data_IF_162576782601
#
_entry.id   IF_162576782601
#
_cell.length_a   1.000
_cell.length_b   1.000
_cell.length_c   1.000
_cell.angle_alpha   90.00
_cell.angle_beta   90.00
_cell.angle_gamma   90.00
#
_symmetry.space_group_name_H-M   'P 1'
#
loop_
_entity.id
_entity.type
_entity.pdbx_description
1 polymer ?
#
# COMPACT_ATOMS: atom_id res chain seq x y z
N UNK A 1 10.32 6.40 38.09
CA UNK A 1 9.15 5.85 36.85
C UNK A 1 9.98 4.53 36.26
N UNK A 2 9.56 3.73 35.66
CA UNK A 2 10.02 2.43 35.10
C UNK A 2 9.66 2.46 33.83
N UNK A 3 9.75 2.15 32.39
CA UNK A 3 9.77 1.99 31.27
C UNK A 3 10.30 0.78 30.88
N UNK A 4 9.36 0.09 30.50
CA UNK A 4 9.76 -1.64 30.10
C UNK A 4 9.21 -1.14 28.55
N UNK A 5 10.42 -1.41 27.25
CA UNK A 5 10.40 -1.89 26.02
C UNK A 5 9.95 -3.33 25.73
N UNK A 6 9.04 -3.46 24.85
CA UNK A 6 8.91 -4.96 24.47
C UNK A 6 7.91 -4.86 23.13
N UNK A 7 6.98 -5.85 22.86
CA UNK A 7 6.08 -5.28 21.70
C UNK A 7 5.69 -4.22 21.82
N UNK A 8 5.19 -3.55 23.34
CA UNK A 8 4.77 -2.12 23.28
C UNK A 8 5.77 -1.50 24.49
N UNK A 9 5.36 0.11 24.98
CA UNK A 9 6.08 0.24 25.63
C UNK A 9 5.36 0.51 27.69
N UNK A 10 6.09 -0.28 28.21
CA UNK A 10 4.94 -0.05 29.38
C UNK A 10 5.57 1.03 30.67
N UNK A 11 4.94 1.72 30.83
CA UNK A 11 5.22 2.93 31.49
C UNK A 11 4.81 2.54 32.97
N UNK A 12 5.29 2.50 33.83
CA UNK A 12 4.81 2.87 35.39
C UNK A 12 5.53 3.64 36.82
N UNK A 13 4.96 4.09 37.42
CA UNK A 13 5.42 5.16 38.47
C UNK A 13 5.17 6.34 37.87
N UNK A 14 4.79 7.00 36.74
CA UNK A 14 4.78 7.96 35.27
C UNK A 14 3.83 9.37 36.49
N UNK A 15 4.45 10.67 35.92
CA UNK A 15 3.96 11.69 36.97
C UNK A 15 2.62 11.88 35.57
N UNK A 16 1.19 12.30 36.50
CA UNK A 16 -0.07 12.46 35.97
C UNK A 16 -0.08 13.09 34.56
N UNK A 17 0.39 14.45 34.69
CA UNK A 17 0.36 15.51 33.62
C UNK A 17 0.97 14.37 32.01
N UNK A 18 2.32 13.72 32.42
CA UNK A 18 2.47 12.68 31.47
C UNK A 18 1.97 11.87 30.69
N UNK A 19 0.91 10.53 31.70
CA UNK A 19 -0.12 9.96 31.11
C UNK A 19 -0.95 10.84 30.60
N UNK A 20 -1.44 11.72 31.21
CA UNK A 20 -2.57 13.04 30.58
C UNK A 20 -1.93 12.99 28.56
N UNK A 21 -0.93 13.20 28.59
CA UNK A 21 -0.43 14.13 27.37
C UNK A 21 -0.42 12.47 26.29
N UNK A 22 -0.40 11.59 26.84
CA UNK A 22 -0.25 10.07 26.03
C UNK A 22 -1.81 9.20 26.57
N UNK A 23 -2.97 9.89 27.01
CA UNK A 23 -3.91 9.11 26.74
C UNK A 23 -4.46 10.14 25.80
N UNK A 24 -4.11 11.54 25.64
CA UNK A 24 -4.85 12.19 24.65
C UNK A 24 -4.60 12.43 23.35
N UNK A 25 -2.92 12.03 23.35
CA UNK A 25 -2.19 11.39 22.11
C UNK A 25 -2.73 10.24 21.62
N UNK A 26 -3.23 9.44 21.99
CA UNK A 26 -3.13 7.92 21.85
C UNK A 26 -4.82 7.83 21.65
N UNK A 27 -6.03 8.94 21.92
CA UNK A 27 -7.16 8.84 21.89
C UNK A 27 -7.43 9.52 20.27
N UNK A 28 -8.13 8.48 19.59
CA UNK A 28 -8.22 9.08 18.32
C UNK A 28 -9.91 8.83 17.45
N UNK A 29 -10.50 10.29 16.93
CA UNK A 29 -11.88 10.01 16.91
C UNK A 29 -11.95 8.53 15.90
N UNK A 30 -13.09 8.17 15.95
CA UNK A 30 -13.30 6.85 14.94
C UNK A 30 -13.80 7.57 13.72
N UNK A 31 -13.23 7.53 12.26
CA UNK A 31 -13.81 7.56 11.18
C UNK A 31 -15.62 6.91 11.31
N UNK A 32 -15.18 5.83 11.24
CA UNK A 32 -17.00 4.83 11.07
C UNK A 32 -18.13 5.76 11.56
N UNK A 33 -17.44 5.78 12.97
CA UNK A 33 -18.72 7.16 13.87
C UNK A 33 -18.60 8.09 13.62
N UNK A 34 -17.54 9.13 12.84
CA UNK A 34 -17.78 10.03 12.53
C UNK A 34 -19.15 10.16 11.10
N UNK A 35 -18.42 9.37 10.09
CA UNK A 35 -19.21 9.33 9.02
C UNK A 35 -20.64 8.66 9.11
N UNK A 36 -20.74 7.56 10.09
CA UNK A 36 -22.35 7.81 10.81
C UNK A 36 -23.00 8.57 11.07
N UNK A 37 -22.37 9.45 11.82
CA UNK A 37 -23.33 10.74 12.36
C UNK A 37 -23.27 11.62 11.02
N UNK A 38 -22.27 11.96 10.11
CA UNK A 38 -22.85 12.56 9.28
C UNK A 38 -23.68 12.72 8.13
N UNK A 39 -23.75 10.93 8.31
CA UNK A 39 -24.53 10.61 7.12
C UNK A 39 -26.26 10.21 8.08
N UNK A 40 -26.78 10.82 9.49
CA UNK A 40 -27.72 10.29 10.07
C UNK A 40 -27.56 8.92 10.12
N UNK A 41 -26.83 8.17 10.28
CA UNK A 41 -27.04 6.71 10.27
C UNK A 41 -26.90 6.62 12.16
N UNK A 42 -27.37 5.42 11.98
CA UNK A 42 -27.44 5.10 13.49
C UNK A 42 -25.70 4.58 14.20
N UNK A 43 -25.46 5.48 15.21
CA UNK A 43 -24.34 5.15 15.52
C UNK A 43 -24.01 3.63 17.13
N UNK A 44 -25.35 3.24 17.23
CA UNK A 44 -25.55 2.02 18.34
C UNK A 44 -24.38 0.86 17.84
N UNK A 45 -23.09 0.64 18.69
CA UNK A 45 -22.39 -0.15 18.85
C UNK A 45 -21.08 0.26 18.31
N UNK A 46 -21.08 1.38 17.75
CA UNK A 46 -19.89 1.96 17.07
C UNK A 46 -19.08 3.56 17.99
N UNK A 47 -17.79 2.77 18.59
CA UNK A 47 -17.28 3.46 19.72
C UNK A 47 -16.81 4.72 19.14
N UNK A 48 -17.38 5.50 19.73
CA UNK A 48 -16.49 7.44 19.42
C UNK A 48 -15.23 7.83 19.32
N UNK A 49 -14.60 7.01 19.90
CA UNK A 49 -12.70 6.59 20.07
C UNK A 49 -12.04 5.69 19.86
N UNK A 50 -11.03 5.50 19.44
CA UNK A 50 -9.75 4.33 19.11
C UNK A 50 -8.77 4.52 20.31
N UNK A 51 -8.92 4.00 21.12
CA UNK A 51 -7.93 3.90 22.46
C UNK A 51 -6.78 3.38 21.77
N UNK A 52 -5.51 3.76 21.75
CA UNK A 52 -4.39 3.13 21.41
C UNK A 52 -3.18 3.05 22.12
N UNK A 53 -3.89 2.66 23.15
CA UNK A 53 -3.11 2.15 24.99
C UNK A 53 -3.76 1.15 25.68
N UNK A 54 -3.11 1.01 27.09
CA UNK A 54 -4.00 0.20 27.75
C UNK A 54 -3.23 0.54 28.71
N UNK A 55 -4.54 0.37 29.84
CA UNK A 55 -4.16 0.51 31.41
C UNK A 55 -3.69 -0.69 31.88
N UNK A 56 -2.73 -0.50 32.42
CA UNK A 56 -1.99 -1.46 33.15
C UNK A 56 -1.69 -1.16 34.86
N UNK A 57 -1.58 -2.04 35.74
CA UNK A 57 -1.38 -1.84 36.76
C UNK A 57 -0.42 -0.63 37.44
N UNK A 58 -0.87 0.36 37.49
CA UNK A 58 0.94 1.41 38.20
C UNK A 58 1.06 2.32 36.92
N UNK A 59 0.34 2.21 35.98
CA UNK A 59 0.44 2.80 34.66
C UNK A 59 -0.53 3.07 33.58
N UNK A 60 0.33 2.79 32.31
CA UNK A 60 -0.14 2.62 31.07
C UNK A 60 0.87 1.56 30.13
N UNK A 61 0.60 0.85 28.97
CA UNK A 61 1.14 0.88 28.07
C UNK A 61 0.86 0.97 26.78
N UNK A 62 1.78 1.76 26.36
CA UNK A 62 1.50 2.27 24.61
C UNK A 62 2.11 1.80 23.45
N UNK A 63 2.11 2.02 22.56
CA UNK A 63 2.48 1.39 21.15
C UNK A 63 3.76 1.84 21.01
N UNK A 64 4.82 0.92 21.04
CA UNK A 64 6.35 1.24 20.86
C UNK A 64 6.84 2.23 19.67
N UNK A 65 6.51 3.03 18.30
CA UNK A 65 6.83 3.68 17.96
C UNK A 65 6.22 5.16 18.98
N UNK A 66 6.06 5.81 19.49
CA UNK A 66 5.74 6.34 20.35
C UNK A 66 7.44 6.25 21.23
N UNK A 67 8.05 5.89 21.10
CA UNK A 67 9.32 5.92 22.01
C UNK A 67 9.77 7.26 21.97
N UNK A 68 10.22 7.87 20.99
CA UNK A 68 10.86 9.31 20.86
C UNK A 68 10.14 10.22 21.33
N UNK A 69 8.41 10.21 21.60
CA UNK A 69 7.87 10.83 21.80
C UNK A 69 7.83 11.11 23.69
N UNK A 70 7.89 9.64 23.90
CA UNK A 70 8.41 9.30 25.49
C UNK A 70 9.67 10.07 26.15
N UNK A 71 10.55 10.02 25.12
CA UNK A 71 12.01 10.39 25.89
C UNK A 71 11.51 12.48 25.82
N UNK A 72 10.70 12.75 25.17
CA UNK A 72 11.05 14.19 24.67
C UNK A 72 9.42 14.14 26.43
N UNK A 73 8.94 13.43 25.94
CA UNK A 73 7.85 13.93 27.77
C UNK A 73 8.78 13.31 28.96
N UNK A 74 9.57 12.64 29.11
CA UNK A 74 10.40 12.80 30.13
C UNK A 74 11.31 13.65 30.45
N UNK A 75 11.80 13.87 29.48
CA UNK A 75 12.49 15.27 29.43
C UNK A 75 11.51 16.75 29.95
N UNK A 76 10.92 17.16 29.16
CA UNK A 76 9.42 17.85 28.77
C UNK A 76 9.05 17.56 30.78
N UNK A 77 8.64 16.84 31.57
CA UNK A 77 8.17 16.85 32.93
C UNK A 77 9.37 16.63 33.90
N UNK A 78 10.42 16.63 33.56
CA UNK A 78 11.51 16.68 34.06
C UNK A 78 11.57 15.32 35.00
N UNK A 79 11.37 14.46 34.39
CA UNK A 79 11.54 12.92 35.43
C UNK A 79 12.90 12.30 35.94
N UNK A 80 13.36 13.05 37.00
CA UNK A 80 14.78 13.07 37.43
C UNK A 80 15.53 11.69 37.41
N UNK A 81 14.36 10.27 37.57
CA UNK A 81 14.54 8.82 38.21
C UNK A 81 13.76 7.76 37.21
N UNK A 82 14.73 7.60 36.31
CA UNK A 82 13.88 6.87 35.12
C UNK A 82 14.74 5.58 34.92
N UNK A 83 14.23 4.24 35.25
CA UNK A 83 14.59 2.86 34.91
C UNK A 83 14.48 2.63 33.57
N UNK A 84 15.02 2.34 32.57
CA UNK A 84 14.88 1.99 31.12
C UNK A 84 15.33 0.03 31.06
N UNK A 85 14.33 -0.71 31.05
CA UNK A 85 14.50 -2.20 30.80
C UNK A 85 14.28 -2.47 29.31
N UNK A 86 14.98 -2.81 28.90
CA UNK A 86 14.66 -3.20 27.51
C UNK A 86 15.04 -4.67 27.29
N UNK A 87 13.39 -5.20 26.65
CA UNK A 87 12.93 -7.01 26.56
C UNK A 87 12.92 -7.34 25.39
N UNK A 88 13.32 -6.27 24.33
CA UNK A 88 12.89 -7.03 22.52
C UNK A 88 14.29 -7.86 22.37
N UNK A 89 13.90 -8.60 21.55
CA UNK A 89 14.34 -9.48 20.86
C UNK A 89 15.76 -9.19 20.02
N UNK A 90 16.41 -9.55 20.35
CA UNK A 90 17.55 -9.15 19.57
C UNK A 90 18.95 -10.00 19.37
N UNK A 91 19.08 -10.57 17.94
CA UNK A 91 20.45 -11.54 18.21
C UNK A 91 21.29 -11.26 17.52
N UNK A 92 21.94 -12.25 17.75
CA UNK A 92 23.70 -11.53 17.30
C UNK A 92 23.87 -11.92 15.68
N UNK A 93 24.58 -10.43 14.94
CA UNK A 93 24.50 -10.18 13.69
C UNK A 93 25.09 -11.28 13.11
N UNK A 94 24.04 -11.75 11.85
CA UNK A 94 24.34 -13.19 10.93
C UNK A 94 24.74 -11.68 9.58
N UNK A 95 25.69 -12.41 8.91
CA UNK A 95 26.36 -11.79 7.59
C UNK A 95 25.23 -11.89 6.50
N UNK A 96 24.77 -11.23 5.71
CA UNK A 96 23.97 -11.60 5.22
C UNK A 96 24.49 -10.49 3.53
N UNK A 97 25.12 -11.78 2.07
CA UNK A 97 25.85 -10.81 1.16
C UNK A 97 24.17 -9.84 0.49
N UNK A 98 24.69 -8.75 0.29
CA UNK A 98 23.84 -7.44 -0.33
C UNK A 98 24.89 -7.16 -2.05
N UNK A 99 25.73 -7.85 -2.12
CA UNK A 99 26.53 -7.14 -3.58
C UNK A 99 25.75 -7.21 -4.82
N UNK A 100 24.52 -7.95 -4.90
CA UNK A 100 23.44 -8.15 -5.51
C UNK A 100 22.72 -6.62 -5.75
N UNK A 101 22.86 -6.48 -4.63
CA UNK A 101 21.72 -4.85 -4.51
C UNK A 101 22.68 -3.80 -5.18
N UNK A 102 22.47 -3.41 -6.53
CA UNK A 102 22.94 -1.95 -7.25
C UNK A 102 21.71 -1.03 -7.07
N UNK A 103 22.09 0.06 -5.67
CA UNK A 103 21.41 1.17 -5.68
C UNK A 103 21.42 1.74 -6.34
N UNK A 104 20.05 2.11 -6.81
CA UNK A 104 19.65 3.87 -7.54
C UNK A 104 20.49 4.90 -6.43
N UNK A 105 21.06 6.17 -7.19
CA UNK A 105 21.58 7.07 -6.63
C UNK A 105 21.06 7.74 -5.17
N UNK A 106 19.59 7.83 -5.35
CA UNK A 106 18.99 8.36 -4.17
C UNK A 106 17.83 7.29 -2.96
N UNK A 107 19.01 5.89 -3.02
CA UNK A 107 18.56 4.99 -2.56
C UNK A 107 19.52 4.66 -1.48
N UNK A 108 20.30 5.04 -1.19
CA UNK A 108 21.46 4.78 -0.18
C UNK A 108 21.34 5.38 0.94
N UNK A 109 21.10 6.60 0.84
CA UNK A 109 20.89 7.73 2.34
C UNK A 109 19.66 7.15 2.97
N UNK A 110 18.71 6.98 2.44
CA UNK A 110 17.31 6.38 3.11
C UNK A 110 17.74 5.05 3.82
N UNK A 111 18.23 3.91 2.98
CA UNK A 111 18.87 2.94 3.82
C UNK A 111 19.75 2.89 4.99
N UNK A 112 20.77 4.05 5.37
CA UNK A 112 21.25 4.71 6.29
C UNK A 112 20.54 5.60 7.31
N UNK A 113 19.45 6.30 6.84
CA UNK A 113 18.63 7.19 7.52
C UNK A 113 17.96 6.10 8.57
N UNK A 114 16.78 4.74 8.14
CA UNK A 114 16.55 3.68 8.74
C UNK A 114 17.68 3.07 10.27
N UNK A 115 18.51 2.59 9.27
CA UNK A 115 18.98 1.81 10.46
C UNK A 115 20.29 2.53 11.25
N UNK A 116 20.04 4.09 11.44
CA UNK A 116 21.02 4.82 11.97
C UNK A 116 20.14 5.71 12.83
N UNK A 117 18.86 6.45 12.40
CA UNK A 117 18.13 6.85 13.01
C UNK A 117 17.09 6.70 14.16
N UNK A 118 17.20 5.31 14.42
CA UNK A 118 16.56 4.22 15.10
C UNK A 118 16.31 2.75 14.64
N UNK A 119 15.65 2.07 15.83
CA UNK A 119 15.49 0.84 15.50
C UNK A 119 13.96 0.65 15.46
N UNK A 120 13.01 1.69 14.83
CA UNK A 120 11.50 1.67 14.37
C UNK A 120 11.79 2.91 13.98
N UNK A 121 10.65 3.11 12.56
CA UNK A 121 10.32 3.98 11.87
C UNK A 121 9.89 3.54 10.46
N UNK A 122 9.39 4.53 9.46
CA UNK A 122 9.07 4.42 8.17
C UNK A 122 9.74 4.34 6.95
N UNK A 123 9.94 4.01 6.08
CA UNK A 123 10.17 4.92 4.67
C UNK A 123 9.09 5.21 3.90
N UNK A 124 8.77 6.24 3.50
CA UNK A 124 7.82 7.00 2.63
C UNK A 124 8.53 7.27 1.38
N UNK A 125 8.51 6.63 0.65
CA UNK A 125 8.81 6.71 -0.90
C UNK A 125 7.67 6.08 -1.99
N UNK A 126 7.94 7.23 -3.23
CA UNK A 126 6.53 6.74 -3.88
C UNK A 126 6.71 5.67 -4.61
N UNK A 127 5.66 5.28 -5.55
CA UNK A 127 5.63 3.99 -6.48
C UNK A 127 6.68 3.69 -7.01
N UNK A 128 7.40 2.48 -7.46
CA UNK A 128 8.98 2.63 -8.39
C UNK A 128 10.24 3.24 -7.79
N UNK A 129 9.76 3.83 -6.71
CA UNK A 129 11.30 3.79 -6.21
C UNK A 129 12.12 3.17 -5.76
N UNK A 130 11.49 1.89 -5.31
CA UNK A 130 12.26 0.10 -5.15
C UNK A 130 12.37 0.17 -3.55
N UNK A 131 11.21 0.31 -2.61
CA UNK A 131 11.08 0.28 -1.22
C UNK A 131 11.35 -1.34 -0.85
N UNK A 132 11.26 -1.93 -1.53
CA UNK A 132 11.34 -3.50 -0.99
C UNK A 132 13.02 -3.49 -1.44
N UNK A 133 13.79 -3.21 -2.82
CA UNK A 133 15.36 -3.27 -2.05
C UNK A 133 15.56 -2.45 -1.02
N UNK A 134 15.35 -1.46 -0.89
CA UNK A 134 15.88 -0.76 0.31
C UNK A 134 15.76 -1.35 1.71
N UNK A 135 14.11 -2.36 1.68
CA UNK A 135 13.80 -2.91 2.95
C UNK A 135 14.87 -4.27 3.22
N UNK A 136 14.83 -4.35 1.84
CA UNK A 136 16.05 -5.82 1.60
C UNK A 136 17.43 -5.62 1.94
N UNK A 137 17.72 -4.17 1.73
CA UNK A 137 19.28 -3.45 2.28
C UNK A 137 19.59 -3.50 3.38
N UNK A 138 18.13 -3.10 4.24
CA UNK A 138 17.93 -3.42 6.03
C UNK A 138 18.05 -4.80 6.69
N UNK A 139 17.69 -5.65 5.49
CA UNK A 139 17.47 -6.92 6.17
C UNK A 139 19.21 -7.65 6.34
N UNK A 140 19.59 -7.21 5.17
CA UNK A 140 20.94 -7.29 5.12
C UNK A 140 21.89 -6.77 5.96
N UNK A 141 21.56 -5.39 6.21
CA UNK A 141 23.01 -5.05 6.83
C UNK A 141 22.67 -5.15 8.93
N UNK A 142 21.61 -5.17 9.15
CA UNK A 142 21.05 -5.36 10.48
C UNK A 142 21.12 -7.18 10.52
N UNK A 143 21.19 -7.96 9.41
CA UNK A 143 21.09 -9.19 10.12
C UNK A 143 20.50 -9.84 11.07
N UNK A 144 19.53 -9.67 11.15
CA UNK A 144 18.71 -10.60 12.42
C UNK A 144 17.51 -11.08 11.48
N UNK A 145 17.21 -12.80 12.35
CA UNK A 145 16.20 -13.38 11.67
C UNK A 145 15.00 -12.54 11.50
N UNK A 146 13.87 -12.09 10.40
CA UNK A 146 13.75 -11.33 9.94
C UNK A 146 11.80 -12.07 9.28
N UNK A 147 10.96 -11.12 9.81
CA UNK A 147 9.76 -11.04 9.33
C UNK A 147 9.24 -10.41 8.45
N UNK A 148 8.94 -10.43 7.11
CA UNK A 148 8.33 -9.48 6.11
C UNK A 148 7.12 -10.04 5.89
N UNK A 149 6.13 -8.46 6.65
CA UNK A 149 4.65 -8.63 6.40
C UNK A 149 3.78 -8.23 5.45
N UNK A 150 3.16 -9.09 4.84
CA UNK A 150 2.40 -8.38 3.56
C UNK A 150 0.92 -8.73 4.09
N UNK A 151 0.08 -8.27 3.05
CA UNK A 151 -1.30 -8.17 2.73
C UNK A 151 -1.91 -9.09 1.78
N UNK A 152 -1.33 -9.69 0.75
CA UNK A 152 -1.37 -10.52 -0.25
C UNK A 152 -0.55 -11.58 -0.74
N UNK A 153 -1.28 -13.05 -0.89
CA UNK A 153 -0.30 -13.37 -1.13
C UNK A 153 0.20 -13.76 -2.75
N UNK A 154 0.29 -12.59 -3.77
CA UNK A 154 0.86 -12.17 -4.80
C UNK A 154 2.28 -10.67 -4.19
N UNK A 155 2.07 -10.64 -3.13
CA UNK A 155 2.94 -9.61 -2.63
C UNK A 155 4.07 -10.44 -1.64
N UNK A 156 3.20 -11.67 -1.41
CA UNK A 156 4.27 -12.38 -0.45
C UNK A 156 5.06 -13.20 -1.66
N UNK A 157 4.67 -13.72 -2.56
CA UNK A 157 5.50 -14.60 -3.63
C UNK A 157 6.61 -13.40 -4.42
N UNK A 158 6.23 -12.26 -4.35
CA UNK A 158 7.36 -11.51 -4.99
C UNK A 158 8.35 -11.02 -3.97
N UNK A 159 7.84 -11.12 -3.05
CA UNK A 159 8.84 -10.48 -1.88
C UNK A 159 10.08 -11.90 -1.48
N UNK A 160 9.57 -12.90 -1.50
CA UNK A 160 10.22 -14.46 -1.65
C UNK A 160 11.28 -14.25 -2.85
N UNK A 161 10.52 -14.04 -3.80
CA UNK A 161 11.57 -13.82 -5.16
C UNK A 161 12.64 -13.00 -5.59
N UNK A 162 12.07 -11.87 -5.02
CA UNK A 162 13.11 -10.66 -4.71
C UNK A 162 14.51 -10.89 -4.06
N UNK A 163 13.62 -11.53 -2.82
CA UNK A 163 14.81 -11.73 -1.55
C UNK A 163 15.66 -12.80 -1.97
N UNK A 164 15.41 -13.64 -2.46
CA UNK A 164 16.75 -14.73 -3.24
C UNK A 164 17.29 -14.02 -4.45
N UNK A 165 16.78 -12.95 -4.81
CA UNK A 165 17.83 -12.46 -5.86
C UNK A 165 18.88 -11.98 -5.46
N UNK A 166 18.26 -10.71 -3.99
CA UNK A 166 19.19 -10.01 -4.17
C UNK A 166 19.65 -10.24 -2.87
N UNK A 167 19.00 -11.46 -1.90
CA UNK A 167 20.26 -12.20 -0.38
C UNK A 167 20.85 -13.51 -0.77
N UNK A 168 21.69 -13.15 -1.95
CA UNK A 168 22.08 -15.08 -2.53
C UNK A 168 22.67 -15.86 -1.45
N UNK A 169 23.14 -15.09 0.03
CA UNK A 169 23.89 -15.63 0.71
C UNK A 169 23.09 -16.46 1.74
N UNK A 170 21.54 -16.20 1.60
CA UNK A 170 20.71 -17.27 2.49
C UNK A 170 20.23 -18.28 1.74
N UNK A 171 20.18 -19.57 2.46
CA UNK A 171 20.27 -20.31 1.94
C UNK A 171 18.39 -20.81 1.93
N UNK A 172 18.33 -21.93 0.54
CA UNK A 172 17.03 -22.02 0.80
C UNK A 172 16.05 -22.53 1.67
N UNK A 173 16.96 -23.38 2.28
CA UNK A 173 16.19 -24.01 3.63
C UNK A 173 15.85 -22.82 4.80
N UNK A 174 16.81 -21.58 4.78
CA UNK A 174 16.46 -20.48 5.92
C UNK A 174 15.47 -19.78 5.07
N UNK A 175 14.92 -19.96 4.19
CA UNK A 175 13.56 -19.24 3.69
C UNK A 175 12.14 -19.65 4.21
N UNK A 176 11.44 -18.92 4.85
CA UNK A 176 10.02 -19.76 4.87
C UNK A 176 8.79 -18.57 4.97
N UNK A 177 7.79 -19.43 4.57
CA UNK A 177 6.12 -18.83 4.30
C UNK A 177 5.65 -18.78 5.41
N UNK A 178 4.70 -18.40 5.96
CA UNK A 178 3.45 -18.02 6.44
C UNK A 178 1.84 -17.77 6.02
N UNK A 179 1.48 -18.59 5.53
CA UNK A 179 0.49 -18.24 4.62
C UNK A 179 -0.07 -19.62 3.41
N UNK A 180 -0.56 -19.12 2.70
CA UNK A 180 -0.96 -19.98 1.57
C UNK A 180 -1.09 -21.49 2.07
N UNK A 181 -2.09 -21.92 3.08
CA UNK A 181 -1.91 -23.00 3.77
C UNK A 181 -0.51 -23.71 4.32
N UNK A 182 0.46 -23.07 4.78
CA UNK A 182 1.46 -22.97 4.96
C UNK A 182 1.82 -22.50 6.47
N UNK A 183 2.30 -23.08 7.17
CA UNK A 183 3.25 -22.01 8.88
C UNK A 183 4.38 -22.73 8.99
N UNK A 184 5.31 -21.96 8.12
CA UNK A 184 6.57 -22.72 8.16
C UNK A 184 7.61 -21.68 8.02
N UNK A 185 7.52 -21.23 9.26
CA UNK A 185 8.88 -19.64 9.02
C UNK A 185 10.18 -20.39 9.48
N UNK A 186 10.89 -19.57 8.46
CA UNK A 186 12.16 -19.77 8.36
C UNK A 186 13.27 -19.26 8.86
N UNK A 187 14.33 -19.76 9.06
CA UNK A 187 15.64 -19.13 10.37
C UNK A 187 15.80 -17.86 9.74
N UNK A 188 16.05 -17.28 8.78
CA UNK A 188 16.40 -15.84 8.70
C UNK A 188 15.44 -15.16 7.68
N UNK A 189 14.65 -15.56 7.07
CA UNK A 189 13.79 -15.01 6.45
C UNK A 189 12.62 -15.46 5.84
N UNK A 190 11.84 -14.94 6.71
CA UNK A 190 10.02 -15.20 6.76
C UNK A 190 9.10 -14.34 5.59
N UNK A 191 8.04 -14.72 5.02
CA UNK A 191 7.47 -13.66 4.75
C UNK A 191 6.07 -14.07 5.09
N UNK A 192 5.13 -13.55 6.08
CA UNK A 192 4.33 -13.75 6.66
C UNK A 192 2.79 -13.04 6.30
N UNK A 193 1.85 -14.04 5.69
CA UNK A 193 0.54 -13.04 5.32
C UNK A 193 -0.33 -13.00 6.86
N UNK A 194 -0.69 -11.52 7.04
CA UNK A 194 -1.44 -10.99 7.77
C UNK A 194 -2.66 -11.53 8.22
N UNK A 195 -3.57 -11.93 7.08
CA UNK A 195 -4.58 -12.61 7.15
C UNK A 195 -4.66 -14.06 7.95
N UNK A 196 -3.10 -14.87 7.37
CA UNK A 196 -3.41 -16.07 7.60
C UNK A 196 -2.41 -16.15 9.25
N UNK A 197 -1.73 -15.07 9.65
CA UNK A 197 -1.24 -15.20 11.24
C UNK A 197 -2.61 -14.80 12.07
N UNK A 198 -3.68 -13.99 11.65
CA UNK A 198 -4.39 -13.28 12.62
C UNK A 198 -5.90 -14.45 12.90
N UNK A 199 -6.03 -15.67 12.41
CA UNK A 199 -6.91 -16.67 12.49
C UNK A 199 -6.75 -17.57 14.10
N UNK A 200 -8.57 -17.31 14.17
CA UNK A 200 -8.47 -17.87 15.64
C UNK A 200 -7.59 -19.57 15.97
N UNK A 201 -7.51 -20.51 14.99
CA UNK A 201 -6.88 -21.35 15.21
C UNK A 201 -5.45 -21.46 15.02
N UNK A 202 -4.81 -20.67 15.00
CA UNK A 202 -3.56 -19.90 14.67
C UNK A 202 -3.05 -19.13 15.64
N UNK A 203 -4.06 -18.67 16.67
CA UNK A 203 -3.12 -17.92 17.99
C UNK A 203 -2.07 -18.49 18.75
N UNK A 204 -2.20 -19.25 19.15
CA UNK A 204 -1.35 -20.29 19.57
C UNK A 204 0.00 -20.18 18.85
N UNK A 205 0.36 -20.49 17.59
CA UNK A 205 1.24 -20.70 16.92
C UNK A 205 1.62 -19.11 17.05
N UNK A 206 1.04 -18.03 16.40
CA UNK A 206 1.02 -16.40 16.13
C UNK A 206 2.47 -16.08 17.91
N UNK A 207 1.37 -16.55 18.87
CA UNK A 207 2.16 -16.42 20.32
C UNK A 207 3.56 -17.26 20.11
N UNK A 208 4.05 -18.51 19.67
CA UNK A 208 5.35 -18.46 19.63
C UNK A 208 6.00 -18.40 18.59
N UNK A 209 5.44 -17.38 17.63
CA UNK A 209 6.70 -16.16 17.42
C UNK A 209 7.19 -15.07 17.59
N UNK A 210 6.66 -14.87 19.10
CA UNK A 210 7.05 -13.81 19.76
C UNK A 210 8.56 -13.00 19.96
N UNK A 211 9.38 -14.22 19.98
CA UNK A 211 10.92 -14.05 20.37
C UNK A 211 11.81 -14.73 19.08
N UNK A 212 10.49 -14.66 17.93
CA UNK A 212 11.30 -15.72 17.12
C UNK A 212 12.14 -14.59 15.64
N UNK A 213 11.88 -13.62 15.78
CA UNK A 213 12.53 -12.40 15.16
C UNK A 213 12.77 -11.26 15.80
N UNK A 214 13.91 -11.32 14.84
CA UNK A 214 15.02 -10.07 15.70
C UNK A 214 14.59 -8.36 14.62
N UNK A 215 14.02 -8.84 13.77
CA UNK A 215 14.09 -7.86 12.33
C UNK A 215 11.85 -8.11 12.01
N UNK A 216 11.32 -7.31 12.35
CA UNK A 216 10.14 -6.99 11.16
C UNK A 216 9.81 -6.01 10.39
N UNK A 217 9.71 -6.22 8.88
CA UNK A 217 9.09 -5.42 7.87
C UNK A 217 8.20 -5.03 7.89
N UNK A 218 6.80 -4.45 7.68
CA UNK A 218 5.70 -3.98 7.39
C UNK A 218 5.91 -3.55 5.94
N UNK A 219 5.68 -4.61 5.01
CA UNK A 219 5.38 -4.17 3.63
C UNK A 219 3.91 -3.09 3.13
N UNK A 220 3.69 -2.38 2.19
CA UNK A 220 2.93 -1.41 2.63
C UNK A 220 2.05 -0.90 4.04
N UNK A 221 2.97 -0.01 4.51
CA UNK A 221 2.55 0.44 5.93
C UNK A 221 1.07 0.84 6.15
N UNK A 222 0.70 1.55 5.43
CA UNK A 222 -0.32 2.17 5.33
C UNK A 222 -1.80 1.67 5.95
N UNK A 223 -1.30 0.05 5.52
CA UNK A 223 -2.40 -1.15 6.37
C UNK A 223 -2.22 -1.18 7.65
N UNK A 224 -1.64 -0.50 8.26
CA UNK A 224 -1.27 -0.80 9.39
C UNK A 224 -2.53 -0.47 10.96
N UNK A 225 -3.09 0.58 10.37
CA UNK A 225 -3.83 0.97 11.62
C UNK A 225 -5.41 -0.43 11.19
N UNK A 226 -4.77 -1.14 10.43
CA UNK A 226 -6.36 -2.09 10.49
C UNK A 226 -5.71 -3.09 11.31
N UNK A 227 -6.90 -3.56 12.26
CA UNK A 227 -7.23 -4.69 13.66
C UNK A 227 -6.16 -5.56 13.36
N UNK A 228 -6.08 -6.73 12.38
CA UNK A 228 -5.43 -7.44 11.79
C UNK A 228 -3.68 -7.15 11.65
N UNK A 229 -3.41 -5.99 11.54
CA UNK A 229 -1.66 -5.57 11.19
C UNK A 229 -1.60 -5.62 12.92
N UNK A 230 -2.16 -4.70 13.39
CA UNK A 230 -2.27 -4.36 14.95
C UNK A 230 -1.87 -6.19 15.74
N UNK A 231 -3.19 -6.72 15.63
CA UNK A 231 -3.13 -8.03 16.37
C UNK A 231 -1.67 -8.95 15.74
N UNK A 232 -1.29 -8.74 14.68
CA UNK A 232 0.15 -9.43 14.51
C UNK A 232 1.37 -8.51 15.22
N UNK A 233 1.26 -7.53 15.12
CA UNK A 233 2.40 -6.42 15.55
C UNK A 233 2.63 -6.67 17.26
N UNK A 234 1.68 -6.64 17.68
CA UNK A 234 1.45 -6.77 19.16
C UNK A 234 1.71 -7.88 19.81
N UNK A 235 1.70 -8.90 18.93
CA UNK A 235 2.20 -10.67 19.43
C UNK A 235 3.81 -10.63 19.55
N UNK A 236 4.70 -9.75 18.61
CA UNK A 236 5.85 -9.80 18.06
C UNK A 236 6.60 -8.98 18.83
N UNK A 237 7.81 -8.84 18.89
CA UNK A 237 8.67 -8.70 19.87
C UNK A 237 9.81 -8.24 19.57
N UNK A 238 10.11 -7.94 18.30
CA UNK A 238 11.31 -7.74 17.68
C UNK A 238 12.51 -6.67 18.18
N UNK A 239 13.50 -6.36 18.06
CA UNK A 239 14.70 -5.26 17.81
C UNK A 239 14.19 -4.23 17.44
N UNK A 240 14.20 -4.37 15.80
CA UNK A 240 13.97 -3.62 15.29
C UNK A 240 12.41 -3.77 13.88
N UNK A 241 11.48 -2.70 13.80
CA UNK A 241 10.62 -2.85 13.84
C UNK A 241 10.50 -1.62 12.40
N UNK A 242 10.08 -1.70 11.10
CA UNK A 242 9.95 -1.19 9.63
C UNK A 242 9.13 -1.00 9.36
N UNK A 243 8.46 0.26 8.70
CA UNK A 243 7.26 0.14 7.97
C UNK A 243 7.89 0.97 6.50
N UNK A 244 7.68 0.23 5.14
CA UNK A 244 7.38 0.85 4.05
C UNK A 244 6.19 1.18 3.62
N UNK A 245 6.29 2.62 3.05
CA UNK A 245 4.85 2.75 2.27
C UNK A 245 5.26 3.66 1.21
N UNK A 246 4.07 3.82 0.49
CA UNK A 246 4.08 4.90 -1.00
C UNK A 246 3.45 6.28 -0.21
N UNK A 247 2.53 6.18 0.58
CA UNK A 247 1.57 7.42 1.26
C UNK A 247 1.57 7.23 2.58
N UNK A 248 1.97 7.85 3.43
CA UNK A 248 1.73 8.28 4.70
C UNK A 248 0.36 8.34 5.07
N UNK A 249 -0.45 8.84 4.24
CA UNK A 249 -1.64 9.76 4.40
C UNK A 249 -3.12 8.90 4.28
N UNK A 250 -3.97 8.74 5.31
CA UNK A 250 -5.33 7.88 4.84
C UNK A 250 -6.13 8.78 4.73
N UNK A 251 -7.04 8.16 3.73
CA UNK A 251 -8.64 9.00 3.90
C UNK A 251 -9.41 9.19 5.07
N UNK A 252 -9.24 7.74 5.90
CA UNK A 252 -10.23 7.71 7.35
C UNK A 252 -9.21 8.43 8.72
N UNK A 253 -7.92 9.11 8.27
CA UNK A 253 -7.32 9.79 9.01
C UNK A 253 -6.32 8.98 10.26
N UNK A 254 -6.58 7.69 10.12
CA UNK A 254 -6.16 7.20 11.09
C UNK A 254 -4.66 6.33 10.63
N UNK A 255 -4.08 7.30 10.13
CA UNK A 255 -2.76 7.27 9.99
C UNK A 255 -1.51 8.02 11.15
N UNK A 256 -2.70 8.71 11.76
CA UNK A 256 -1.66 8.49 13.37
C UNK A 256 -1.57 7.28 13.66
N UNK A 257 -2.40 6.65 14.17
CA UNK A 257 -1.91 4.68 14.60
C UNK A 257 -1.15 4.21 13.85
N UNK A 258 -0.56 4.73 12.85
CA UNK A 258 0.39 3.72 11.94
C UNK A 258 1.97 4.84 12.56
N UNK A 259 1.87 5.77 12.52
CA UNK A 259 2.81 7.12 13.36
C UNK A 259 2.92 6.36 15.22
N UNK A 260 2.32 5.89 16.00
CA UNK A 260 2.24 5.57 16.64
C UNK A 260 2.77 4.06 16.76
N UNK A 261 2.47 3.46 16.16
CA UNK A 261 3.24 1.74 15.84
C UNK A 261 4.47 1.88 15.63
N UNK A 262 4.30 2.60 14.23
CA UNK A 262 5.61 2.35 13.85
C UNK A 262 6.79 3.55 14.20
N UNK A 263 6.42 4.15 14.72
CA UNK A 263 7.08 5.18 14.60
C UNK A 263 6.85 6.69 13.47
N UNK A 264 8.01 7.71 13.18
CA UNK A 264 8.01 8.47 12.23
C UNK A 264 8.42 8.35 11.34
N UNK A 265 8.46 8.70 9.90
CA UNK A 265 9.11 8.33 8.84
C UNK A 265 10.51 8.73 8.85
N UNK A 266 11.29 7.72 9.07
CA UNK A 266 12.35 8.36 9.44
C UNK A 266 13.59 8.60 8.33
N UNK A 267 12.92 7.88 6.65
CA UNK A 267 13.77 7.73 5.98
C UNK A 267 12.46 8.39 4.26
N UNK A 268 12.69 9.00 4.00
CA UNK A 268 11.70 9.49 2.54
C UNK A 268 12.69 10.01 1.44
N UNK A 269 11.89 9.27 0.07
CA UNK A 269 12.28 9.73 -0.89
C UNK A 269 11.38 10.44 -1.65
N UNK A 270 11.96 11.20 -2.46
CA UNK A 270 10.96 12.67 -3.24
C UNK A 270 10.65 11.89 -4.35
N UNK A 271 9.41 12.25 -5.05
CA UNK A 271 9.06 11.88 -6.32
C UNK A 271 10.52 12.49 -7.43
N UNK A 272 10.46 13.60 -7.45
CA UNK A 272 11.84 14.27 -8.08
C UNK A 272 12.47 13.78 -7.81
N UNK A 273 13.20 12.78 -7.22
CA UNK A 273 14.39 12.40 -7.11
C UNK A 273 14.67 11.06 -7.85
N UNK A 274 13.30 10.48 -8.11
CA UNK A 274 12.91 9.38 -8.06
C UNK A 274 12.84 9.48 -9.91
N UNK A 275 12.15 10.49 -10.40
CA UNK A 275 12.29 11.04 -11.68
C UNK A 275 13.64 11.40 -12.10
N UNK A 276 14.31 12.18 -11.59
CA UNK A 276 15.12 13.09 -11.83
C UNK A 276 16.65 11.63 -12.38
N UNK A 277 16.61 10.81 -11.70
CA UNK A 277 17.43 9.84 -11.85
C UNK A 277 17.01 8.48 -12.83
N UNK A 278 15.66 8.53 -13.34
CA UNK A 278 14.99 7.86 -14.66
C UNK A 278 14.58 6.47 -13.56
N UNK A 279 14.21 6.73 -12.79
CA UNK A 279 13.67 5.78 -12.03
C UNK A 279 12.16 5.37 -11.81
N UNK A 280 11.16 6.44 -12.52
CA UNK A 280 9.85 6.19 -12.78
C UNK A 280 10.11 7.34 -14.24
N UNK A 281 8.91 6.91 -14.93
CA UNK A 281 8.51 8.40 -16.46
C UNK A 281 6.97 8.49 -15.62
N UNK A 282 6.96 10.22 -15.61
CA UNK A 282 6.03 10.51 -15.41
C UNK A 282 5.14 10.62 -16.55
N UNK A 283 3.78 9.65 -16.42
CA UNK A 283 2.85 9.99 -17.06
C UNK A 283 2.39 10.68 -17.95
N UNK A 284 1.61 11.19 -18.79
CA UNK A 284 0.88 12.01 -18.98
C UNK A 284 -0.41 11.53 -19.36
N UNK A 285 -1.40 12.26 -18.79
CA UNK A 285 -3.18 12.15 -19.10
C UNK A 285 -3.93 13.19 -20.12
N UNK A 286 -4.31 11.86 -20.76
CA UNK A 286 -5.41 11.80 -21.97
C UNK A 286 -6.54 12.34 -21.63
N UNK A 287 -7.30 13.25 -21.44
CA UNK A 287 -9.04 12.89 -21.38
C UNK A 287 -9.06 13.32 -23.07
N UNK A 288 -10.74 12.49 -22.55
CA UNK A 288 -11.91 12.38 -23.71
C UNK A 288 -13.37 13.01 -22.65
N UNK A 289 -13.79 14.02 -23.37
CA UNK A 289 -14.87 14.15 -23.35
C UNK A 289 -16.09 13.41 -23.92
N UNK A 290 -17.26 12.88 -23.16
CA UNK A 290 -17.70 11.70 -23.14
C UNK A 290 -19.34 12.34 -23.74
N UNK A 291 -19.98 12.78 -24.41
CA UNK A 291 -21.48 13.48 -24.68
C UNK A 291 -22.40 12.18 -24.25
N UNK A 292 -23.49 12.49 -23.47
CA UNK A 292 -24.69 11.62 -23.36
C UNK A 292 -25.96 12.60 -22.93
N UNK A 293 -27.22 11.63 -23.67
CA UNK A 293 -28.39 12.26 -23.56
C UNK A 293 -28.67 12.53 -21.55
N UNK A 294 -28.89 14.14 -21.72
CA UNK A 294 -29.21 14.79 -20.32
C UNK A 294 -30.06 13.27 -19.39
N UNK A 295 -29.64 13.68 -17.90
CA UNK A 295 -30.20 12.29 -17.55
C UNK A 295 -30.68 12.93 -15.49
N UNK A 296 -32.07 12.68 -15.84
CA UNK A 296 -32.82 13.71 -15.04
C UNK A 296 -33.06 12.08 -13.75
N UNK A 297 -31.92 11.44 -13.50
CA UNK A 297 -31.53 10.35 -12.67
C UNK A 297 -30.62 10.35 -11.36
N UNK A 298 -31.19 10.48 -10.42
CA UNK A 298 -30.52 9.87 -8.91
C UNK A 298 -29.97 9.04 -8.32
N UNK A 299 -30.27 7.94 -9.12
CA UNK A 299 -29.80 6.74 -8.71
C UNK A 299 -28.75 6.27 -9.53
N UNK A 300 -27.77 6.32 -8.85
CA UNK A 300 -25.95 6.36 -9.21
C UNK A 300 -25.96 5.00 -9.48
N UNK A 301 -26.70 3.78 -9.12
CA UNK A 301 -26.72 2.41 -9.81
C UNK A 301 -27.00 2.22 -11.02
N UNK A 302 -27.88 3.17 -11.32
CA UNK A 302 -28.69 2.92 -12.37
C UNK A 302 -28.04 3.76 -13.58
N UNK A 303 -27.25 5.15 -13.46
CA UNK A 303 -26.48 5.55 -14.24
C UNK A 303 -25.25 5.22 -14.47
N UNK A 304 -24.50 4.44 -13.73
CA UNK A 304 -23.24 3.60 -13.76
C UNK A 304 -23.38 2.46 -14.94
N UNK A 305 -24.98 1.84 -14.55
CA UNK A 305 -25.43 0.94 -15.73
C UNK A 305 -25.19 1.45 -17.29
N UNK A 306 -26.44 2.46 -17.35
CA UNK A 306 -26.92 2.73 -18.58
C UNK A 306 -26.21 3.53 -19.35
N UNK A 307 -25.76 4.68 -18.49
CA UNK A 307 -24.23 5.32 -19.26
C UNK A 307 -23.00 5.38 -19.28
N UNK A 308 -22.48 4.29 -18.58
CA UNK A 308 -21.10 3.54 -17.99
C UNK A 308 -20.91 2.14 -19.37
N UNK A 309 -21.78 0.97 -18.30
CA UNK A 309 -21.39 -0.21 -18.67
C UNK A 309 -22.08 -1.10 -19.95
N UNK A 310 -23.28 -0.08 -20.12
CA UNK A 310 -24.11 -0.67 -21.63
C UNK A 310 -24.22 0.65 -22.77
N UNK A 311 -23.65 1.78 -22.31
CA UNK A 311 -23.52 2.81 -23.46
C UNK A 311 -22.61 2.38 -24.60
N UNK A 312 -23.22 2.02 -25.44
CA UNK A 312 -22.73 0.95 -26.21
C UNK A 312 -21.30 2.79 -27.38
N UNK A 313 -21.79 3.83 -27.48
CA UNK A 313 -20.77 4.96 -28.22
C UNK A 313 -19.83 5.13 -26.87
N UNK A 314 -19.53 5.12 -25.84
CA UNK A 314 -18.95 5.07 -25.11
C UNK A 314 -17.78 4.32 -25.30
N UNK A 315 -18.80 2.88 -25.21
CA UNK A 315 -17.25 1.17 -25.11
C UNK A 315 -17.08 1.78 -26.76
N UNK A 316 -17.33 1.95 -27.41
CA UNK A 316 -16.70 1.76 -28.86
C UNK A 316 -15.40 3.00 -28.76
N UNK A 317 -15.74 3.99 -28.11
CA UNK A 317 -14.88 5.22 -28.18
C UNK A 317 -13.25 4.69 -27.54
N UNK A 318 -14.10 3.99 -26.41
CA UNK A 318 -12.92 3.02 -25.86
C UNK A 318 -11.88 2.23 -26.24
N UNK A 319 -12.73 1.36 -27.22
CA UNK A 319 -12.37 0.06 -27.66
C UNK A 319 -11.11 0.91 -28.98
N UNK A 320 -12.06 1.61 -29.65
CA UNK A 320 -10.96 1.99 -30.63
C UNK A 320 -9.78 2.99 -30.01
N UNK A 321 -9.63 3.80 -29.19
CA UNK A 321 -8.66 4.35 -28.38
C UNK A 321 -7.48 2.90 -27.98
N UNK A 322 -7.74 1.94 -27.31
CA UNK A 322 -7.10 0.85 -27.10
C UNK A 322 -6.44 0.01 -28.34
N UNK A 323 -6.91 -0.12 -29.33
CA UNK A 323 -6.92 -0.70 -30.42
C UNK A 323 -5.63 0.40 -31.25
N UNK A 324 -5.95 1.30 -31.09
CA UNK A 324 -4.95 2.23 -31.38
C UNK A 324 -3.74 2.47 -31.17
N UNK A 325 -3.72 2.24 -29.56
CA UNK A 325 -2.64 1.95 -28.98
C UNK A 325 -1.83 0.38 -28.92
N UNK A 326 -3.02 -0.39 -28.95
CA UNK A 326 -1.96 -1.77 -29.74
C UNK A 326 -1.78 -1.77 -30.46
N UNK A 327 -1.71 -1.48 -31.37
CA UNK A 327 -1.33 -1.30 -33.16
C UNK A 327 -0.26 -0.56 -32.99
N UNK A 328 -0.01 0.32 -32.36
CA UNK A 328 1.10 1.58 -32.55
C UNK A 328 2.47 0.27 -31.47
N UNK A 329 2.36 -0.76 -31.01
CA UNK A 329 3.34 -1.53 -29.78
C UNK A 329 3.09 -1.45 -28.67
N UNK A 330 2.06 -0.55 -28.21
CA UNK A 330 1.95 -0.14 -26.69
C UNK A 330 1.12 -1.34 -26.12
N UNK A 331 1.81 -1.75 -24.84
CA UNK A 331 1.18 -2.48 -24.22
C UNK A 331 -0.04 -1.56 -23.38
N UNK A 332 -0.80 -2.22 -22.89
CA UNK A 332 -2.04 -1.50 -22.49
C UNK A 332 -3.08 -2.17 -21.61
N UNK A 333 -3.50 -1.75 -20.44
CA UNK A 333 -4.11 -1.88 -19.62
C UNK A 333 -5.39 -1.24 -19.40
N UNK A 334 -6.93 -2.22 -19.59
CA UNK A 334 -7.73 -1.05 -19.65
C UNK A 334 -8.80 -1.79 -17.98
N UNK A 335 -9.06 -1.06 -17.69
CA UNK A 335 -9.47 -0.43 -16.01
C UNK A 335 -11.00 -0.41 -15.63
N UNK A 336 -11.64 -1.23 -15.22
CA UNK A 336 -13.16 -1.05 -14.83
C UNK A 336 -13.44 -1.10 -13.69
N UNK A 337 -14.08 -0.29 -12.84
CA UNK A 337 -14.76 -0.61 -11.75
C UNK A 337 -15.95 -1.68 -10.86
N UNK A 338 -16.42 -2.39 -12.63
CA UNK A 338 -17.32 -3.21 -12.59
C UNK A 338 -17.23 -4.73 -13.70
N UNK A 339 -17.09 -5.38 -12.81
CA UNK A 339 -16.85 -6.94 -13.76
C UNK A 339 -17.27 -6.93 -15.10
N UNK A 340 -18.72 -6.93 -15.03
CA UNK A 340 -19.66 -6.46 -16.65
C UNK A 340 -19.25 -5.80 -17.61
N UNK A 341 -18.75 -4.94 -17.46
CA UNK A 341 -17.92 -3.84 -18.26
C UNK A 341 -16.77 -4.30 -18.54
N UNK A 342 -16.06 -5.00 -17.77
CA UNK A 342 -14.59 -5.84 -18.16
C UNK A 342 -14.73 -6.69 -18.91
N UNK A 343 -15.96 -7.52 -18.88
CA UNK A 343 -16.35 -8.54 -19.78
C UNK A 343 -16.99 -7.84 -20.96
N UNK A 344 -17.28 -6.86 -21.39
CA UNK A 344 -18.42 -5.94 -22.78
C UNK A 344 -16.95 -5.48 -23.51
N UNK A 345 -15.94 -4.96 -22.47
CA UNK A 345 -14.92 -4.35 -23.39
C UNK A 345 -13.98 -5.52 -23.90
N UNK A 346 -13.60 -6.58 -22.85
CA UNK A 346 -12.99 -7.59 -23.55
C UNK A 346 -13.37 -8.01 -24.61
N UNK A 347 -14.91 -8.43 -24.68
CA UNK A 347 -15.49 -9.13 -26.03
C UNK A 347 -15.11 -8.41 -26.91
N UNK A 348 -15.78 -6.85 -27.23
CA UNK A 348 -15.27 -6.00 -27.92
C UNK A 348 -13.76 -5.93 -28.77
N UNK A 349 -12.83 -5.68 -27.57
CA UNK A 349 -11.29 -5.59 -27.97
C UNK A 349 -10.56 -6.85 -28.59
N UNK A 350 -11.13 -7.85 -28.19
CA UNK A 350 -10.34 -9.52 -28.57
C UNK A 350 -11.27 -9.52 -29.82
N UNK A 351 -11.94 -9.31 -30.54
CA UNK A 351 -12.81 -9.39 -31.94
C UNK A 351 -12.16 -8.85 -32.55
N UNK A 352 -11.40 -7.50 -32.60
CA UNK A 352 -10.81 -6.53 -33.16
C UNK A 352 -9.29 -6.85 -33.20
N UNK A 353 -8.53 -7.34 -31.92
CA UNK A 353 -7.20 -7.44 -31.63
C UNK A 353 -7.30 -8.69 -30.69
N UNK A 354 -6.94 -10.09 -30.83
CA UNK A 354 -7.04 -11.38 -30.56
C UNK A 354 -5.48 -11.53 -29.65
N UNK A 355 -4.47 -10.55 -29.12
CA UNK A 355 -4.11 -10.35 -28.38
C UNK A 355 -4.62 -9.59 -26.98
N UNK A 356 -5.38 -10.55 -26.63
CA UNK A 356 -6.26 -9.60 -25.41
C UNK A 356 -6.44 -10.53 -24.64
N UNK A 357 -6.26 -10.31 -23.44
CA UNK A 357 -6.39 -11.17 -22.23
C UNK A 357 -7.48 -10.57 -21.04
N UNK A 358 -8.03 -11.04 -20.16
CA UNK A 358 -9.19 -10.54 -19.38
C UNK A 358 -8.81 -11.71 -17.81
N UNK A 359 -8.72 -10.47 -16.79
CA UNK A 359 -8.58 -10.90 -15.21
C UNK A 359 -9.27 -10.08 -14.21
N UNK A 360 -10.34 -10.98 -14.11
CA UNK A 360 -11.77 -10.38 -13.06
C UNK A 360 -11.69 -10.82 -12.14
N UNK A 361 -12.56 -10.92 -11.36
CA UNK A 361 -12.90 -11.67 -9.65
C UNK A 361 -14.21 -12.55 -10.61
N UNK A 362 -14.38 -12.77 -11.77
CA UNK A 362 -15.44 -13.86 -12.21
C UNK A 362 -14.61 -15.05 -12.52
N UNK A 363 -13.07 -15.11 -12.24
CA UNK A 363 -12.46 -16.20 -12.67
C UNK A 363 -11.64 -16.71 -11.59
N UNK A 364 -11.28 -18.14 -11.57
CA UNK A 364 -10.68 -18.40 -10.42
C UNK A 364 -8.97 -17.80 -10.32
N UNK A 365 -8.45 -17.77 -9.21
CA UNK A 365 -6.97 -17.33 -8.82
C UNK A 365 -6.30 -18.13 -10.09
N UNK A 366 -6.23 -18.63 -10.02
CA UNK A 366 -5.16 -19.61 -11.20
C UNK A 366 -5.54 -19.25 -12.83
N UNK A 367 -6.83 -18.75 -12.80
CA UNK A 367 -7.18 -18.14 -14.37
C UNK A 367 -6.45 -17.32 -14.47
N UNK A 368 -6.68 -15.85 -13.43
CA UNK A 368 -6.53 -14.81 -13.89
C UNK A 368 -4.96 -14.60 -13.33
N UNK A 369 -3.76 -15.55 -12.82
CA UNK A 369 -2.71 -15.55 -12.88
C UNK A 369 -2.08 -15.93 -14.21
N UNK A 370 -2.76 -17.00 -14.68
CA UNK A 370 -2.33 -17.44 -15.93
C UNK A 370 -2.65 -16.38 -16.83
N UNK A 371 -4.19 -15.66 -17.06
CA UNK A 371 -3.78 -14.17 -18.17
C UNK A 371 -2.77 -13.16 -17.83
N UNK A 372 -2.29 -12.72 -16.90
CA UNK A 372 -0.95 -12.23 -16.03
C UNK A 372 0.20 -12.37 -16.69
N UNK A 373 0.62 -13.68 -16.59
CA UNK A 373 1.38 -14.36 -17.09
C UNK A 373 1.58 -14.10 -18.76
N UNK A 374 0.65 -14.54 -19.30
CA UNK A 374 0.71 -14.08 -20.55
C UNK A 374 0.77 -12.67 -20.65
N UNK A 375 0.53 -12.12 -20.64
CA UNK A 375 0.85 -10.65 -20.43
C UNK A 375 2.40 -9.99 -20.16
N UNK A 376 2.63 -10.90 -19.02
CA UNK A 376 4.43 -11.04 -19.19
C UNK A 376 4.94 -11.38 -20.15
N UNK A 377 4.66 -12.27 -20.44
CA UNK A 377 5.54 -13.62 -21.34
C UNK A 377 5.02 -12.42 -22.89
N UNK A 378 4.33 -11.52 -22.80
CA UNK A 378 4.29 -10.64 -24.03
C UNK A 378 3.46 -11.17 -25.11
N UNK A 379 3.02 -12.72 -24.79
CA UNK A 379 1.48 -13.48 -25.72
C UNK A 379 0.40 -11.96 -25.88
N UNK A 380 0.04 -11.20 -24.95
CA UNK A 380 -0.70 -10.30 -24.96
C UNK A 380 -0.13 -9.26 -24.73
N UNK A 381 -0.90 -7.92 -25.54
CA UNK A 381 -0.87 -6.78 -25.03
C UNK A 381 -1.61 -5.48 -24.80
N UNK A 382 -2.94 -6.47 -24.50
CA UNK A 382 -4.16 -5.43 -23.93
C UNK A 382 -4.16 -6.88 -23.03
N UNK A 383 -4.40 -5.94 -21.67
CA UNK A 383 -5.32 -6.70 -20.37
C UNK A 383 -6.23 -6.12 -19.92
N UNK A 384 -7.37 -6.55 -19.93
CA UNK A 384 -8.77 -5.63 -19.39
C UNK A 384 -9.01 -6.39 -18.30
N UNK A 385 -8.97 -5.70 -16.85
CA UNK A 385 -9.45 -6.27 -15.69
C UNK A 385 -9.85 -4.88 -14.64
N UNK A 386 -10.26 -5.07 -13.04
CA UNK A 386 -10.53 -4.77 -11.65
C UNK A 386 -9.57 -3.91 -11.59
N UNK A 387 -10.09 -2.85 -10.85
CA UNK A 387 -9.08 -1.64 -9.82
C UNK A 387 -8.64 -3.10 -8.95
N UNK A 388 -9.23 -4.08 -8.06
CA UNK A 388 -8.74 -4.47 -7.19
C UNK A 388 -7.49 -5.21 -7.45
N UNK A 389 -7.15 -5.98 -8.86
CA UNK A 389 -6.70 -6.99 -8.92
C UNK A 389 -5.37 -5.50 -9.59
N UNK A 390 -5.17 -4.64 -9.88
CA UNK A 390 -4.33 -4.11 -10.22
C UNK A 390 -3.83 -3.41 -8.60
N UNK A 391 -4.18 -3.63 -7.48
CA UNK A 391 -4.08 -3.13 -6.32
C UNK A 391 -3.31 -4.00 -5.59
N UNK A 392 -3.23 -5.40 -5.88
CA UNK A 392 -3.20 -6.75 -5.60
C UNK A 392 -1.50 -7.28 -6.21
N UNK A 393 -0.44 -6.37 -6.07
CA UNK A 393 1.13 -7.12 -7.10
C UNK A 393 0.66 -6.98 -8.13
N UNK A 394 0.41 -6.41 -9.63
CA UNK A 394 0.47 -6.42 -10.72
C UNK A 394 1.34 -5.67 -10.86
N UNK A 395 2.73 -6.38 -11.18
CA UNK A 395 4.27 -5.86 -11.46
C UNK A 395 4.29 -5.69 -12.60
N UNK A 396 4.35 -4.93 -13.70
CA UNK A 396 4.69 -5.08 -14.99
C UNK A 396 5.39 -3.64 -15.61
N UNK A 397 6.60 -3.64 -15.33
CA UNK A 397 7.35 -2.48 -15.89
C UNK A 397 7.49 -2.04 -17.09
N UNK A 398 7.35 -2.80 -18.65
CA UNK A 398 6.81 -2.41 -19.49
C UNK A 398 5.94 -1.61 -20.06
N UNK A 399 4.25 -1.92 -18.86
CA UNK A 399 3.12 -1.22 -19.16
C UNK A 399 3.13 0.14 -19.53
N UNK A 400 2.58 0.64 -20.42
CA UNK A 400 2.98 2.13 -20.88
C UNK A 400 1.74 2.61 -21.32
N UNK A 401 0.60 2.65 -21.30
CA UNK A 401 -0.94 2.74 -21.56
C UNK A 401 -1.84 1.91 -20.56
N UNK A 402 -2.62 2.98 -20.36
CA UNK A 402 -4.00 2.72 -19.39
C UNK A 402 -4.88 3.38 -19.22
N UNK A 403 -6.25 2.90 -19.32
CA UNK A 403 -7.22 3.18 -19.87
C UNK A 403 -8.26 3.48 -18.72
N UNK A 404 -8.98 4.64 -17.97
CA UNK A 404 -9.86 4.37 -17.14
C UNK A 404 -11.58 4.25 -17.44
N UNK A 405 -11.58 3.33 -17.76
CA UNK A 405 -12.92 2.87 -18.39
C UNK A 405 -14.29 3.49 -17.92
N UNK A 406 -14.13 3.44 -16.40
CA UNK A 406 -15.03 3.73 -15.27
C UNK A 406 -14.40 4.85 -14.24
N UNK A 407 -15.85 5.68 -14.45
CA UNK A 407 -15.26 7.09 -13.10
C UNK A 407 -15.25 6.68 -12.13
N UNK A 408 -14.52 6.94 -10.89
CA UNK A 408 -14.06 6.72 -9.89
C UNK A 408 -13.68 7.91 -8.75
N UNK A 409 -14.06 8.28 -7.80
CA UNK A 409 -13.70 9.22 -7.09
C UNK A 409 -12.39 8.95 -6.65
N UNK A 410 -11.74 7.66 -6.59
CA UNK A 410 -10.71 7.50 -5.53
C UNK A 410 -9.31 8.02 -5.44
N UNK A 411 -8.72 8.58 -4.94
CA UNK A 411 -7.25 9.06 -4.98
C UNK A 411 -6.24 7.85 -5.08
N UNK A 412 -6.71 7.49 -4.13
CA UNK A 412 -5.40 5.19 -4.07
C UNK A 412 -5.39 5.19 -5.27
N UNK A 413 -6.68 4.85 -5.73
CA UNK A 413 -6.98 4.28 -7.26
C UNK A 413 -6.01 4.46 -8.26
N UNK A 414 -5.98 5.89 -8.50
CA UNK A 414 -5.60 6.43 -9.27
C UNK A 414 -4.08 6.52 -9.04
N UNK A 415 -3.82 7.10 -7.97
CA UNK A 415 -2.21 6.56 -7.03
C UNK A 415 -1.17 5.19 -8.12
N UNK A 416 -2.41 4.58 -7.63
CA UNK A 416 -2.24 2.96 -7.59
C UNK A 416 -1.63 2.83 -9.32
N UNK A 417 -2.78 3.08 -9.97
CA UNK A 417 -2.66 2.85 -11.77
C UNK A 417 -1.52 3.81 -11.91
N UNK A 418 -1.47 4.87 -11.95
CA UNK A 418 -0.43 5.73 -11.97
C UNK A 418 1.18 5.42 -11.42
N UNK A 419 1.13 4.42 -10.02
CA UNK A 419 2.22 3.77 -10.04
C UNK A 419 2.36 2.57 -10.61
N UNK A 420 2.03 1.73 -11.18
CA UNK A 420 2.25 0.67 -12.38
C UNK A 420 2.39 1.08 -13.54
N UNK A 421 2.11 2.41 -13.95
CA UNK A 421 2.52 2.58 -15.62
C UNK A 421 3.68 3.64 -15.73
N UNK A 422 3.87 4.26 -14.27
CA UNK A 422 5.31 5.21 -14.41
C UNK A 422 6.73 4.52 -14.08
N UNK A 423 6.61 3.19 -14.10
CA UNK A 423 8.35 2.28 -13.86
C UNK A 423 8.60 2.68 -15.56
N UNK A 424 9.90 2.96 -15.15
CA UNK A 424 10.72 2.87 -16.33
C UNK A 424 11.30 1.46 -16.89
N UNK A 425 11.01 1.14 -18.09
CA UNK A 425 11.68 -0.19 -18.39
C UNK A 425 12.48 -0.26 -19.76
N UNK A 426 13.43 -1.00 -20.19
CA UNK A 426 14.20 -0.67 -21.29
C UNK A 426 13.10 -0.71 -22.40
N UNK A 427 13.22 0.46 -23.56
CA UNK A 427 12.32 0.56 -24.80
C UNK A 427 11.17 1.31 -24.44
N UNK A 428 11.13 1.96 -23.36
CA UNK A 428 9.72 2.31 -21.99
C UNK A 428 10.22 4.06 -22.45
N UNK A 429 10.01 4.82 -23.74
CA UNK A 429 10.23 6.19 -23.69
C UNK A 429 9.04 6.74 -23.09
N UNK A 430 7.91 6.68 -23.23
CA UNK A 430 6.95 7.31 -22.16
C UNK A 430 5.05 6.45 -21.36
N UNK A 431 4.66 7.25 -20.89
CA UNK A 431 3.37 6.68 -20.29
C UNK A 431 2.37 7.50 -20.71
N UNK A 432 1.22 7.01 -20.92
CA UNK A 432 -0.04 7.72 -21.20
C UNK A 432 -0.80 7.04 -20.48
N UNK A 433 -1.99 7.85 -19.58
CA UNK A 433 -3.61 7.41 -19.05
C UNK A 433 -4.35 8.02 -19.35
N UNK A 434 -5.23 7.23 -20.43
CA UNK A 434 -6.57 7.54 -20.90
C UNK A 434 -7.52 7.64 -20.29
N UNK A 435 -8.23 8.83 -19.58
CA UNK A 435 -9.51 9.07 -18.95
C UNK A 435 -10.61 9.64 -20.06
N UNK A 436 -11.80 9.19 -19.40
CA UNK A 436 -12.75 9.45 -20.42
C UNK A 436 -13.72 10.15 -19.23
N UNK A 437 -14.00 11.36 -19.74
CA UNK A 437 -15.05 12.38 -18.92
C UNK A 437 -16.43 12.29 -19.22
N UNK A 438 -17.39 11.71 -18.56
CA UNK A 438 -19.17 11.90 -18.89
C UNK A 438 -19.09 13.35 -18.19
N UNK A 439 -19.48 14.53 -19.45
CA UNK A 439 -19.83 16.02 -19.12
C UNK A 439 -20.69 16.22 -18.79
N UNK A 440 -22.19 15.32 -19.27
CA UNK A 440 -23.27 15.83 -19.03
C UNK A 440 -23.80 15.30 -18.42
N UNK A 441 -23.12 14.45 -17.25
CA UNK A 441 -23.91 13.45 -16.07
C UNK A 441 -22.65 14.00 -14.69
N UNK A 442 -23.55 15.17 -14.33
CA UNK A 442 -23.05 16.21 -12.93
C UNK A 442 -22.22 15.02 -12.34
N UNK A 443 -23.17 14.00 -11.50
CA UNK A 443 -22.31 13.20 -10.52
C UNK A 443 -21.46 12.51 -10.80
N UNK A 444 -20.63 12.16 -12.70
CA UNK A 444 -19.59 11.51 -13.24
C UNK A 444 -18.51 12.75 -13.60
N UNK A 445 -19.05 13.91 -13.82
CA UNK A 445 -18.44 14.78 -14.12
C UNK A 445 -17.68 15.59 -12.78
N UNK A 446 -18.36 15.23 -11.96
CA UNK A 446 -17.48 15.61 -10.15
C UNK A 446 -16.83 14.53 -10.10
N UNK A 447 -16.58 13.66 -10.37
CA UNK A 447 -15.32 12.46 -10.33
C UNK A 447 -13.60 12.76 -10.67
N UNK A 448 -14.46 13.74 -12.09
CA UNK A 448 -13.13 14.07 -12.70
C UNK A 448 -12.40 15.58 -12.40
N UNK A 449 -12.99 16.18 -12.32
CA UNK A 449 -13.42 18.29 -11.84
C UNK A 449 -14.47 18.46 -10.99
N UNK A 450 -14.60 19.12 -10.10
CA UNK A 450 -15.46 19.60 -9.13
C UNK A 450 -15.09 20.61 -8.11
N UNK A 451 -15.76 22.16 -8.64
CA UNK A 451 -15.70 23.21 -8.12
C UNK A 451 -15.34 23.14 -6.55
N UNK A 452 -15.88 22.01 -6.02
CA UNK A 452 -15.79 22.09 -4.32
C UNK A 452 -14.41 21.71 -4.00
N UNK A 453 -13.68 22.27 -3.11
CA UNK A 453 -12.51 22.77 -3.05
C UNK A 453 -12.92 20.92 -2.36
N UNK A 454 -13.05 20.75 -1.36
CA UNK A 454 -13.15 19.37 -0.38
C UNK A 454 -13.64 17.94 -0.50
N UNK A 455 -13.56 18.24 -1.97
CA UNK A 455 -13.76 16.72 -2.83
C UNK A 455 -12.91 16.25 -3.64
N UNK A 456 -12.12 15.05 -3.33
CA UNK A 456 -11.33 14.46 -4.19
C UNK A 456 -11.90 14.29 -5.49
N UNK A 457 -10.92 14.47 -6.42
CA UNK A 457 -11.11 14.44 -8.03
C UNK A 457 -9.77 13.72 -8.66
N UNK A 458 -10.14 12.94 -9.98
CA UNK A 458 -9.08 12.63 -10.38
C UNK A 458 -8.41 13.82 -10.94
N UNK A 459 -8.82 14.55 -11.33
CA UNK A 459 -7.76 15.66 -11.85
C UNK A 459 -6.68 16.47 -10.51
N UNK A 460 -7.43 16.53 -9.35
CA UNK A 460 -6.70 16.99 -8.36
C UNK A 460 -5.40 16.21 -8.12
N UNK A 461 -5.95 14.93 -8.31
CA UNK A 461 -4.98 13.81 -7.99
C UNK A 461 -3.74 14.29 -9.18
N UNK A 462 -4.16 14.11 -10.64
CA UNK A 462 -3.03 13.81 -11.53
C UNK A 462 -2.44 15.38 -11.50
N UNK A 463 -2.97 16.46 -11.24
CA UNK A 463 -1.92 17.74 -10.30
C UNK A 463 -1.03 17.89 -9.51
N UNK A 464 -1.70 16.81 -8.07
CA UNK A 464 -0.42 16.69 -7.07
C UNK A 464 0.29 15.31 -7.66
N UNK A 465 0.12 14.99 -8.52
CA UNK A 465 1.55 13.81 -9.39
C UNK A 465 1.90 14.56 -10.16
N UNK A 466 2.19 15.95 -10.35
CA UNK A 466 2.52 16.36 -11.43
C UNK A 466 2.92 16.21 -12.81
N UNK A 467 1.29 15.77 -12.97
CA UNK A 467 1.12 15.09 -14.13
C UNK A 467 0.62 16.10 -15.18
N UNK A 468 0.92 16.29 -16.49
CA UNK A 468 0.05 17.08 -17.76
C UNK A 468 -1.29 16.75 -18.31
N UNK A 469 -2.25 17.12 -17.86
CA UNK A 469 -3.39 16.75 -17.98
C UNK A 469 -4.05 17.62 -19.73
N UNK A 470 -4.08 16.90 -20.29
CA UNK A 470 -4.59 17.24 -21.78
C UNK A 470 -5.59 16.96 -22.53
N UNK A 471 -6.73 17.68 -23.08
CA UNK A 471 -7.68 16.86 -24.19
C UNK A 471 -7.12 15.98 -24.87
N UNK A 472 -7.86 15.04 -25.88
CA UNK A 472 -7.62 14.24 -26.94
C UNK A 472 -8.45 14.09 -27.49
#
# INVERSE_FOLDING_TARGET
MEIEISNKIMIRGAPYPLVDDFVSYLTVNNPVYLDAMKQGRSVYGVPQFIFNFENIYGGIAIPRGCRRRLLHAVEKYNVKKCRIIDSRKKFEHEHVDSRAIKYRPYQAGPVIDLVTKGDEGMLVAPAGSGKTVVGLSVVAIVGQPTLWLTHTKRLAKQAIARAEKFLPSISKEDYGIIGQGKWDPGRMFTVGLVQTMVREEREEQLRDLRDRFGLVILDEAHHCPATTFLKVINQLNPYYLYGLTATPYRRDKLEVIMFQTLGEATAVIKAEQVEKYGGIIVPKVRYRTVHSRHVDDNNVARIFRDHIVDNKSRNHLIVGDVIREAVAGNFCIVVSGRKAHCETLYNLISTAWPKTGIATGNYTDKEQDKQVQRFYDNEITVLVTTFELLGEGFDVDFLNRAFIATPFRAEGKVEQLVGRIQRSAEGKDDAVVYDYVDVDIGVLKDQFHSSNPNKDTRYRTYARLNMDVEPY
#
